data_IF_249364279910
#
_entry.id   IF_249364279910
#
_cell.length_a   1.000
_cell.length_b   1.000
_cell.length_c   1.000
_cell.angle_alpha   90.00
_cell.angle_beta   90.00
_cell.angle_gamma   90.00
#
_symmetry.space_group_name_H-M   'P 1'
#
loop_
_entity.id
_entity.type
_entity.pdbx_description
1 polymer ?
#
# COMPACT_ATOMS: atom_id res chain seq x y z
N UNK A 1 6.45 24.31 12.05
CA UNK A 1 5.95 23.21 12.16
C UNK A 1 4.65 22.79 12.19
N UNK A 2 4.09 22.38 11.32
CA UNK A 2 2.96 21.61 11.74
C UNK A 2 2.47 20.99 13.63
N UNK A 3 1.88 21.23 13.93
CA UNK A 3 1.44 20.84 15.21
C UNK A 3 0.40 19.46 15.28
N UNK A 4 0.28 18.72 15.57
CA UNK A 4 -0.17 17.56 15.46
C UNK A 4 -1.18 17.71 16.99
N UNK A 5 -2.34 17.43 17.13
CA UNK A 5 -3.12 17.39 18.86
C UNK A 5 -2.54 16.28 19.03
N UNK A 6 -2.52 14.77 18.93
CA UNK A 6 -1.89 13.37 18.78
C UNK A 6 -1.23 13.05 18.20
N UNK A 7 -0.97 11.40 18.51
CA UNK A 7 -0.07 10.62 17.57
C UNK A 7 -0.91 9.65 16.92
N UNK A 8 -2.20 9.42 17.26
CA UNK A 8 -2.77 9.04 16.33
C UNK A 8 -3.46 9.88 15.16
N UNK A 9 -3.52 11.59 15.32
CA UNK A 9 -3.99 12.11 14.23
C UNK A 9 -2.37 12.53 13.19
N UNK A 10 -1.15 12.15 13.73
CA UNK A 10 0.02 12.23 13.07
C UNK A 10 -0.20 10.86 12.26
N UNK A 11 -0.40 10.09 12.80
CA UNK A 11 -0.63 8.52 12.04
C UNK A 11 -1.52 8.74 11.01
N UNK A 12 -2.63 9.40 11.22
CA UNK A 12 -3.61 9.69 9.82
C UNK A 12 -3.12 9.80 8.88
N UNK A 13 -2.21 11.34 9.42
CA UNK A 13 -1.77 12.05 8.83
C UNK A 13 -0.12 11.39 7.93
N UNK A 14 0.16 10.15 8.70
CA UNK A 14 1.04 9.75 8.03
C UNK A 14 0.55 8.21 7.20
N UNK A 15 -0.91 8.00 7.49
CA UNK A 15 -1.03 6.68 7.29
C UNK A 15 -1.83 6.17 6.07
N UNK A 16 -2.55 7.92 5.78
CA UNK A 16 -3.83 7.72 4.93
C UNK A 16 -3.37 8.86 3.82
N UNK A 17 -2.94 9.64 3.93
CA UNK A 17 -2.33 10.70 2.70
C UNK A 17 -0.99 11.43 2.77
N UNK A 18 -0.09 10.32 2.87
CA UNK A 18 1.54 10.97 3.08
C UNK A 18 1.73 10.50 1.48
N UNK A 19 2.93 11.61 1.04
CA UNK A 19 2.65 12.01 -0.10
C UNK A 19 3.62 10.92 -1.11
N UNK A 20 4.28 10.03 -0.16
CA UNK A 20 4.99 8.59 -0.16
C UNK A 20 3.98 7.49 -1.43
N UNK A 21 2.54 7.87 -1.20
CA UNK A 21 1.68 7.34 -2.49
C UNK A 21 1.18 8.33 -3.70
N UNK A 22 1.46 9.41 -3.21
CA UNK A 22 1.08 10.19 -4.25
C UNK A 22 2.34 11.15 -4.96
N UNK A 23 3.49 10.68 -4.83
CA UNK A 23 4.79 10.80 -5.32
C UNK A 23 5.02 10.36 -6.83
N UNK A 24 3.99 9.43 -6.72
CA UNK A 24 3.90 8.52 -8.52
C UNK A 24 2.30 8.32 -8.31
N UNK A 25 1.43 9.39 -8.82
CA UNK A 25 -0.15 9.14 -9.35
C UNK A 25 -0.21 8.13 -9.94
N UNK A 26 -0.21 6.54 -9.01
CA UNK A 26 -0.80 5.53 -9.37
C UNK A 26 -1.95 5.55 -10.38
N UNK A 27 -2.08 5.38 -11.63
CA UNK A 27 -3.24 5.42 -12.43
C UNK A 27 -4.11 4.57 -11.93
N UNK A 28 -4.75 4.69 -10.63
CA UNK A 28 -5.90 3.17 -10.39
C UNK A 28 -7.37 3.34 -11.46
N UNK A 29 -7.36 3.94 -11.62
CA UNK A 29 -8.28 4.31 -13.19
C UNK A 29 -7.87 3.65 -14.42
N UNK A 30 -6.99 3.20 -14.81
CA UNK A 30 -6.12 2.84 -15.81
C UNK A 30 -6.27 0.94 -15.56
N UNK A 31 -6.16 0.74 -14.85
CA UNK A 31 -6.50 -0.87 -14.19
C UNK A 31 -7.58 -1.59 -13.94
N UNK A 32 -7.98 -2.41 -15.43
CA UNK A 32 -9.09 -3.36 -15.23
C UNK A 32 -9.12 -4.02 -13.34
N UNK A 33 -10.01 -5.05 -13.19
CA UNK A 33 -10.50 -6.26 -12.25
C UNK A 33 -9.38 -7.01 -12.62
N UNK A 34 -9.19 -7.44 -13.71
CA UNK A 34 -8.19 -8.24 -13.53
C UNK A 34 -7.05 -8.29 -13.05
N UNK A 35 -6.13 -6.85 -14.05
CA UNK A 35 -5.07 -6.89 -13.48
C UNK A 35 -4.54 -6.74 -11.98
N UNK A 36 -5.58 -6.00 -11.02
CA UNK A 36 -5.70 -5.83 -9.93
C UNK A 36 -5.61 -7.04 -9.25
N UNK A 37 -5.97 -8.36 -9.95
CA UNK A 37 -6.32 -9.60 -9.27
C UNK A 37 -4.44 -10.60 -9.60
N UNK A 38 -4.50 -9.81 -10.75
CA UNK A 38 -2.65 -10.39 -11.20
C UNK A 38 -1.54 -9.72 -10.10
N UNK A 39 -1.48 -8.48 -9.83
CA UNK A 39 -1.20 -8.16 -9.48
C UNK A 39 -1.24 -8.62 -7.83
N UNK A 40 -2.11 -8.64 -7.12
CA UNK A 40 -2.59 -9.25 -6.04
C UNK A 40 -1.75 -10.75 -6.22
N UNK A 41 -1.98 -11.62 -7.20
CA UNK A 41 -1.49 -12.82 -6.77
C UNK A 41 0.14 -13.11 -6.93
N UNK A 42 0.54 -11.74 -7.95
CA UNK A 42 2.35 -11.62 -7.64
C UNK A 42 2.24 -11.15 -6.61
N UNK A 43 2.11 -9.85 -5.70
CA UNK A 43 2.09 -10.16 -4.64
C UNK A 43 2.18 -10.52 -3.35
N UNK A 44 1.28 -11.90 -3.17
CA UNK A 44 1.03 -12.45 -2.47
C UNK A 44 1.94 -13.58 -3.02
N UNK A 45 2.63 -13.78 -3.79
CA UNK A 45 4.01 -14.85 -4.06
C UNK A 45 4.77 -14.63 -4.15
N UNK A 46 5.27 -13.11 -3.81
CA UNK A 46 6.19 -12.53 -3.64
C UNK A 46 6.63 -12.59 -2.17
N UNK A 47 5.46 -12.37 -1.90
CA UNK A 47 5.60 -12.35 -0.14
C UNK A 47 5.83 -13.48 0.75
N UNK A 48 5.64 -14.70 0.45
CA UNK A 48 5.46 -15.91 0.78
C UNK A 48 6.82 -16.14 0.46
N UNK A 49 7.97 -15.72 -0.48
CA UNK A 49 9.18 -15.88 -0.82
C UNK A 49 9.51 -15.39 0.31
N UNK A 50 9.42 -13.99 0.82
CA UNK A 50 9.94 -13.15 1.13
C UNK A 50 10.08 -13.95 2.83
N UNK A 51 8.52 -14.07 3.39
CA UNK A 51 8.23 -14.63 4.67
C UNK A 51 8.73 -15.93 4.81
N UNK A 52 9.35 -16.76 4.01
CA UNK A 52 9.37 -18.34 4.09
C UNK A 52 8.29 -18.95 4.34
N UNK A 53 7.42 -18.74 4.06
CA UNK A 53 6.11 -18.85 4.39
C UNK A 53 5.60 -20.46 4.00
N UNK A 54 6.02 -21.44 4.14
CA UNK A 54 5.51 -22.56 3.30
C UNK A 54 3.71 -22.26 3.76
N UNK A 55 3.34 -22.57 2.57
CA UNK A 55 1.99 -23.17 2.08
C UNK A 55 1.62 -24.17 3.04
N UNK A 56 0.65 -23.96 4.18
CA UNK A 56 0.19 -24.88 5.19
C UNK A 56 -0.70 -25.99 4.93
#
# INVERSE_FOLDING_TARGET
MKRFKSPAQLQRFVSIDDPIANLYCFPRTTFTSNDHRELRHAAMTAWREITCVSAA
#
